data_IF_988764339410
#
_entry.id   IF_988764339410
#
_cell.length_a   1.000
_cell.length_b   1.000
_cell.length_c   1.000
_cell.angle_alpha   90.00
_cell.angle_beta   90.00
_cell.angle_gamma   90.00
#
_symmetry.space_group_name_H-M   'P 1'
#
loop_
_entity.id
_entity.type
_entity.pdbx_description
1 polymer ?
#
# COMPACT_ATOMS: atom_id res chain seq x y z
N UNK A 1 17.03 -9.78 -12.15
CA UNK A 1 15.53 -9.40 -12.17
C UNK A 1 15.44 -9.68 -10.58
N UNK A 2 15.25 -8.96 -9.48
CA UNK A 2 14.72 -9.69 -7.82
C UNK A 2 13.62 -9.88 -7.96
N UNK A 3 13.35 -10.88 -7.25
CA UNK A 3 11.43 -11.97 -7.21
C UNK A 3 11.01 -10.37 -6.25
N UNK A 4 10.07 -10.08 -7.50
CA UNK A 4 9.08 -8.96 -6.53
C UNK A 4 8.46 -9.55 -5.08
N UNK A 5 8.95 -9.57 -3.90
CA UNK A 5 8.21 -10.39 -2.58
C UNK A 5 6.94 -9.99 -2.49
N UNK A 6 5.91 -10.27 -2.78
CA UNK A 6 5.13 -9.69 -2.67
C UNK A 6 4.56 -10.31 -1.26
N UNK A 7 4.78 -9.58 -0.18
CA UNK A 7 4.08 -10.00 1.16
C UNK A 7 2.68 -9.49 1.14
N UNK A 8 2.11 -10.33 1.60
CA UNK A 8 0.74 -9.84 1.76
C UNK A 8 0.69 -8.49 2.59
N UNK A 9 -0.17 -7.26 2.16
CA UNK A 9 0.23 -5.99 3.23
C UNK A 9 -2.18 -5.66 3.04
N UNK A 10 -1.96 -4.62 4.46
CA UNK A 10 -3.41 -4.47 4.44
C UNK A 10 -3.79 -3.05 5.66
N UNK A 11 -4.36 -2.40 5.28
CA UNK A 11 -4.61 -1.44 6.44
C UNK A 11 -3.94 -2.35 7.95
N UNK A 12 -5.14 -3.71 8.05
CA UNK A 12 -4.71 -4.07 9.68
C UNK A 12 -3.53 -3.82 10.01
N UNK A 13 -2.43 -4.63 8.62
CA UNK A 13 -1.18 -5.59 8.97
C UNK A 13 -0.37 -3.96 9.33
N UNK A 14 -0.47 -2.76 8.55
CA UNK A 14 -0.19 -1.83 8.64
C UNK A 14 -0.02 -0.78 10.06
N UNK A 15 -1.75 -0.85 10.28
CA UNK A 15 -2.13 -0.48 11.66
C UNK A 15 -1.25 -1.30 12.83
N UNK A 16 -1.26 -2.23 12.49
CA UNK A 16 -0.46 -3.51 13.85
C UNK A 16 1.22 -3.20 14.08
N UNK A 17 1.77 -3.02 12.45
CA UNK A 17 3.27 -2.66 12.65
C UNK A 17 3.06 -1.40 13.25
N UNK A 18 2.06 0.11 13.20
CA UNK A 18 2.43 1.12 14.08
C UNK A 18 2.66 1.29 15.32
N UNK A 19 1.37 0.05 15.62
CA UNK A 19 1.26 -0.07 17.27
C UNK A 19 2.54 -0.93 17.80
N UNK A 20 2.85 -1.93 17.18
CA UNK A 20 4.62 -2.49 17.74
C UNK A 20 5.71 -1.91 17.29
N UNK A 21 5.34 -0.16 16.91
CA UNK A 21 7.04 0.33 16.63
C UNK A 21 7.40 -0.29 15.37
N UNK A 22 7.27 -1.00 14.55
CA UNK A 22 7.90 -1.24 13.49
C UNK A 22 7.87 -0.57 12.27
N UNK A 23 6.59 0.19 11.97
CA UNK A 23 6.91 1.75 11.25
C UNK A 23 6.83 2.61 12.34
N UNK A 24 7.71 3.57 12.46
CA UNK A 24 8.09 4.64 13.21
C UNK A 24 8.11 5.71 12.55
N UNK A 25 8.61 5.99 11.18
CA UNK A 25 8.83 7.17 10.17
C UNK A 25 7.45 7.02 9.11
N UNK A 26 7.16 8.25 8.55
CA UNK A 26 6.30 8.64 7.76
C UNK A 26 7.10 7.65 6.34
N UNK A 27 8.27 7.82 5.88
CA UNK A 27 9.00 7.03 4.53
C UNK A 27 8.34 5.33 4.71
N UNK A 28 8.90 5.06 6.14
CA UNK A 28 7.78 3.40 6.28
C UNK A 28 6.87 3.29 6.01
N UNK A 29 5.83 4.23 6.46
CA UNK A 29 4.64 4.03 6.41
C UNK A 29 3.99 4.06 5.20
N UNK A 30 5.00 5.02 4.29
CA UNK A 30 4.21 5.17 2.62
C UNK A 30 5.04 3.91 2.26
N UNK A 31 5.90 3.11 2.32
CA UNK A 31 6.29 1.82 1.65
C UNK A 31 5.92 0.99 1.80
N UNK A 32 4.74 0.83 2.85
CA UNK A 32 3.71 -0.24 3.28
C UNK A 32 2.33 0.06 2.18
N UNK A 33 2.20 1.33 2.78
CA UNK A 33 0.78 1.66 1.33
C UNK A 33 1.38 1.28 0.09
N UNK A 34 2.43 1.58 -0.21
CA UNK A 34 2.18 1.62 -1.45
C UNK A 34 2.46 0.25 -2.09
N UNK A 35 3.33 -0.83 -0.80
CA UNK A 35 3.20 -2.41 -1.41
C UNK A 35 1.68 -2.73 -1.39
N UNK A 36 0.93 -2.10 -0.46
CA UNK A 36 -0.11 -2.32 -0.76
C UNK A 36 -1.40 -2.34 -1.99
N UNK A 37 -1.34 -0.96 -2.52
CA UNK A 37 -1.60 -0.83 -3.55
C UNK A 37 -1.03 -1.70 -4.95
N UNK A 38 0.22 -2.12 -4.51
CA UNK A 38 0.93 -2.75 -5.66
C UNK A 38 0.70 -4.66 -6.05
N UNK A 39 0.43 -4.44 -4.78
CA UNK A 39 -0.17 -5.97 -4.31
C UNK A 39 -1.76 -5.63 -5.15
N UNK A 40 -2.73 -4.90 -4.81
CA UNK A 40 -3.76 -4.93 -5.06
C UNK A 40 -4.27 -4.89 -6.60
N UNK A 41 -3.62 -4.26 -7.26
CA UNK A 41 -3.17 -3.74 -8.69
C UNK A 41 -2.30 -5.56 -9.19
N UNK A 42 -1.50 -6.18 -8.75
CA UNK A 42 -1.19 -7.50 -9.24
C UNK A 42 -2.01 -8.47 -8.96
N UNK A 43 -2.99 -8.15 -7.99
CA UNK A 43 -3.77 -9.62 -8.37
C UNK A 43 -5.26 -9.09 -8.28
N UNK A 44 -6.06 -8.56 -8.35
CA UNK A 44 -6.76 -8.04 -9.36
C UNK A 44 -6.56 -7.41 -10.47
N UNK A 45 -7.27 -8.46 -11.15
CA UNK A 45 -7.00 -7.95 -12.49
C UNK A 45 -8.09 -6.83 -13.11
N UNK A 46 -7.54 -5.75 -14.25
CA UNK A 46 -7.82 -4.30 -14.22
C UNK A 46 -9.33 -4.73 -14.77
N UNK A 47 -9.83 -5.62 -14.88
CA UNK A 47 -11.31 -6.30 -15.33
C UNK A 47 -12.71 -5.63 -14.04
N UNK A 48 -11.97 -5.87 -12.93
CA UNK A 48 -12.34 -5.20 -11.91
C UNK A 48 -12.72 -3.58 -10.95
N UNK A 49 -13.71 -3.39 -10.43
CA UNK A 49 -13.86 -2.07 -10.00
C UNK A 49 -12.80 -1.66 -9.43
N UNK A 50 -12.43 -2.68 -8.30
CA UNK A 50 -11.44 -2.23 -7.85
C UNK A 50 -9.88 -1.86 -7.88
N UNK A 51 -9.53 -2.37 -9.43
CA UNK A 51 -8.56 -1.45 -10.14
C UNK A 51 -8.80 0.06 -9.88
N UNK A 52 -9.76 0.37 -10.31
CA UNK A 52 -10.19 2.03 -10.74
C UNK A 52 -9.95 2.56 -9.26
N UNK A 53 -10.84 2.09 -8.18
CA UNK A 53 -10.85 2.19 -6.74
C UNK A 53 -9.41 2.35 -6.71
N UNK A 54 -8.06 1.46 -6.52
CA UNK A 54 -6.91 1.17 -5.87
C UNK A 54 -6.04 2.44 -6.59
N UNK A 55 -6.29 2.80 -7.86
CA UNK A 55 -5.80 3.77 -8.32
C UNK A 55 -6.23 5.47 -8.10
N UNK A 56 -7.49 5.56 -8.01
CA UNK A 56 -8.01 7.00 -7.16
C UNK A 56 -7.74 6.89 -6.02
N UNK A 57 -7.52 5.99 -4.73
CA UNK A 57 -6.72 6.17 -3.64
C UNK A 57 -5.38 6.08 -3.82
N UNK A 58 -4.61 5.47 -4.45
CA UNK A 58 -3.22 5.84 -4.19
C UNK A 58 -2.84 7.25 -4.32
N UNK A 59 -3.67 7.87 -5.75
CA UNK A 59 -3.48 9.33 -5.74
C UNK A 59 -3.84 10.45 -4.76
N UNK A 60 -4.69 10.21 -3.98
CA UNK A 60 -5.04 11.10 -2.61
C UNK A 60 -4.42 10.79 -1.83
N UNK A 61 -3.70 9.71 -1.43
CA UNK A 61 -2.74 9.33 -0.61
C UNK A 61 -1.47 10.24 -1.00
N UNK A 62 -0.90 9.96 -1.96
CA UNK A 62 0.14 10.58 -2.03
C UNK A 62 0.19 12.20 -1.66
N UNK A 63 -0.90 12.69 -2.56
CA UNK A 63 -1.25 14.51 -1.96
C UNK A 63 -0.86 14.58 -0.01
N UNK A 64 -1.60 13.60 0.59
CA UNK A 64 -1.90 13.69 1.94
C UNK A 64 -0.55 13.71 2.66
N UNK A 65 0.33 12.59 2.04
CA UNK A 65 1.44 12.05 2.83
C UNK A 65 2.78 12.98 2.88
N UNK A 66 2.52 13.82 1.48
CA UNK A 66 3.93 15.44 1.13
C UNK A 66 3.41 16.28 2.18
N UNK A 67 2.22 16.68 3.08
CA UNK A 67 2.28 17.88 3.73
C UNK A 67 2.90 17.38 5.26
#
# INVERSE_FOLDING_TARGET
MAVSRTLPMDLSNIKRNIRKGLIRTTAEFQRDIMLMFQNAVMYNSSDHDVYHKTVEMQRDILEQIQV
#
